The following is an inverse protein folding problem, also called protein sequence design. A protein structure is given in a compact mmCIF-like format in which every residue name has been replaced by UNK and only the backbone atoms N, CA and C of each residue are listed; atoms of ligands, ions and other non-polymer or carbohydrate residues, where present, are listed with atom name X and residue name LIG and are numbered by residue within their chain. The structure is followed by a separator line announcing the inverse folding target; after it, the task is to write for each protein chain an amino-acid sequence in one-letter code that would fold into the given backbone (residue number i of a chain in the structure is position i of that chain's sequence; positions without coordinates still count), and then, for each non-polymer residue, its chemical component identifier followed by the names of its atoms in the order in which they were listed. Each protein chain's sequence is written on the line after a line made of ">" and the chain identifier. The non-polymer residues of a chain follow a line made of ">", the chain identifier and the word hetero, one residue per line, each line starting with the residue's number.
data_IF_197408170142
#
_entry.id   IF_197408170142
#
_cell.length_a   1.000
_cell.length_b   1.000
_cell.length_c   1.000
_cell.angle_alpha   90.00
_cell.angle_beta   90.00
_cell.angle_gamma   90.00
#
_symmetry.space_group_name_H-M   'P 1'
#
loop_
_entity.id
_entity.type
_entity.pdbx_description
1 polymer ?
#
# COMPACT_ATOMS: atom_id res chain seq x y z
N UNK A 1 -30.70 -30.54 17.57
CA UNK A 1 -30.53 -28.88 17.69
C UNK A 1 -31.78 -27.79 17.44
N UNK A 2 -31.63 -26.89 18.05
CA UNK A 2 -32.88 -26.06 18.24
C UNK A 2 -32.96 -25.47 16.80
N UNK A 3 -33.95 -24.84 16.00
CA UNK A 3 -33.91 -24.37 15.25
C UNK A 3 -33.19 -23.00 14.94
N UNK A 4 -33.21 -22.41 16.11
CA UNK A 4 -31.93 -21.31 16.50
C UNK A 4 -30.77 -21.81 16.10
N UNK A 5 -29.89 -22.57 16.70
CA UNK A 5 -28.74 -23.37 16.47
C UNK A 5 -28.60 -23.63 15.10
N UNK A 6 -29.44 -24.19 14.49
CA UNK A 6 -29.74 -24.23 12.82
C UNK A 6 -29.05 -23.04 11.79
N UNK A 7 -29.87 -21.91 12.65
CA UNK A 7 -30.28 -20.77 11.65
C UNK A 7 -28.36 -20.02 11.87
N UNK A 8 -28.52 -20.02 13.18
CA UNK A 8 -26.96 -19.66 13.34
C UNK A 8 -25.64 -20.01 12.84
N UNK A 9 -26.11 -21.48 12.46
CA UNK A 9 -24.91 -21.98 11.95
C UNK A 9 -24.78 -22.03 10.63
N UNK A 10 -25.86 -21.83 10.03
CA UNK A 10 -25.89 -21.27 9.07
C UNK A 10 -25.90 -20.40 7.84
N UNK A 11 -25.57 -19.11 9.07
CA UNK A 11 -25.29 -17.85 8.43
C UNK A 11 -24.08 -17.91 8.56
N UNK A 12 -23.17 -18.52 9.81
CA UNK A 12 -22.03 -18.49 10.12
C UNK A 12 -20.85 -19.12 8.55
N UNK A 13 -22.22 -20.22 7.82
CA UNK A 13 -20.91 -20.92 7.15
C UNK A 13 -21.17 -19.39 5.70
N UNK A 14 -22.91 -19.25 5.60
CA UNK A 14 -22.63 -17.99 4.30
C UNK A 14 -22.09 -17.23 4.33
N UNK A 15 -21.92 -16.42 5.04
CA UNK A 15 -21.14 -14.87 5.93
C UNK A 15 -19.78 -15.27 5.96
N UNK A 16 -19.07 -16.24 5.60
CA UNK A 16 -17.38 -16.56 5.70
C UNK A 16 -16.77 -16.68 4.66
N UNK A 17 -16.07 -15.66 4.25
CA UNK A 17 -14.89 -15.86 3.07
C UNK A 17 -14.49 -17.06 3.13
N UNK A 18 -14.26 -17.78 3.99
CA UNK A 18 -13.43 -18.92 3.22
C UNK A 18 -14.47 -20.14 2.98
N UNK A 19 -14.46 -21.37 2.04
CA UNK A 19 -14.98 -22.01 1.47
C UNK A 19 -14.90 -23.44 2.56
N UNK A 20 -15.93 -23.98 2.77
CA UNK A 20 -16.42 -25.18 3.82
C UNK A 20 -16.60 -26.11 2.61
N UNK A 21 -16.52 -27.22 3.20
CA UNK A 21 -16.77 -28.71 2.25
C UNK A 21 -17.17 -29.25 3.53
N UNK A 22 -18.40 -29.98 3.41
CA UNK A 22 -18.29 -31.17 4.65
C UNK A 22 -19.01 -32.31 3.82
N UNK A 23 -17.82 -33.70 4.12
CA UNK A 23 -17.62 -34.64 2.90
C UNK A 23 -17.73 -36.17 4.60
N UNK A 24 -18.38 -36.49 3.57
CA UNK A 24 -18.46 -38.33 4.29
C UNK A 24 -17.31 -38.96 4.95
N UNK A 25 -17.21 -39.76 5.85
CA UNK A 25 -16.15 -40.91 6.26
C UNK A 25 -15.57 -41.61 4.69
N UNK A 26 -16.35 -41.80 3.41
CA UNK A 26 -15.91 -42.63 2.50
C UNK A 26 -15.35 -41.51 1.23
N UNK A 27 -15.76 -40.77 1.81
CA UNK A 27 -15.31 -39.34 0.46
C UNK A 27 -16.20 -38.30 -0.20
N UNK A 28 -17.89 -38.58 0.24
CA UNK A 28 -18.88 -37.98 -0.81
C UNK A 28 -19.21 -36.53 -0.12
N UNK A 29 -19.20 -36.17 -0.92
CA UNK A 29 -19.48 -34.38 -0.61
C UNK A 29 -20.87 -34.28 -0.23
N UNK A 30 -21.08 -34.35 0.97
CA UNK A 30 -22.43 -33.55 1.40
C UNK A 30 -23.27 -32.23 1.25
N UNK A 31 -22.27 -31.27 1.67
CA UNK A 31 -22.72 -30.01 1.61
C UNK A 31 -21.40 -29.10 1.39
N UNK A 32 -21.37 -27.63 0.61
CA UNK A 32 -20.25 -26.79 0.19
C UNK A 32 -21.07 -25.62 0.49
N UNK A 33 -20.07 -24.67 1.19
CA UNK A 33 -20.57 -23.15 1.54
C UNK A 33 -20.95 -22.52 0.15
N UNK A 34 -21.36 -21.42 0.29
CA UNK A 34 -21.86 -20.18 -0.89
C UNK A 34 -20.15 -20.24 -1.26
N UNK A 35 -19.75 -19.81 -2.91
CA UNK A 35 -18.75 -19.28 -3.15
C UNK A 35 -17.93 -20.40 -3.74
N UNK A 36 -17.65 -21.95 -3.40
CA UNK A 36 -17.18 -22.22 -3.90
C UNK A 36 -17.21 -22.79 -5.21
N UNK A 37 -17.99 -22.83 -6.39
CA UNK A 37 -18.11 -22.76 -7.07
C UNK A 37 -17.33 -21.61 -7.85
N UNK A 38 -17.00 -20.26 -7.31
CA UNK A 38 -16.16 -19.83 -8.42
C UNK A 38 -14.55 -19.55 -7.88
N UNK A 39 -14.46 -20.49 -7.25
CA UNK A 39 -12.71 -20.81 -6.86
C UNK A 39 -12.09 -22.28 -7.15
N UNK A 40 -13.28 -22.71 -7.50
CA UNK A 40 -13.21 -24.76 -7.74
C UNK A 40 -13.72 -24.47 -9.05
N UNK A 41 -14.30 -23.83 -10.05
CA UNK A 41 -14.89 -23.48 -11.44
C UNK A 41 -15.85 -24.62 -11.98
N UNK A 42 -16.26 -25.51 -10.68
CA UNK A 42 -17.45 -26.73 -10.79
C UNK A 42 -18.40 -26.31 -10.03
N UNK A 43 -19.95 -26.34 -10.68
CA UNK A 43 -21.39 -26.56 -10.46
C UNK A 43 -21.19 -27.09 -8.92
N UNK A 44 -21.69 -26.43 -7.97
CA UNK A 44 -22.70 -26.66 -6.73
C UNK A 44 -23.07 -28.25 -7.34
N UNK A 45 -23.81 -28.31 -7.63
CA UNK A 45 -24.55 -29.63 -8.05
C UNK A 45 -23.99 -30.89 -8.68
N UNK A 46 -22.48 -30.34 -9.12
CA UNK A 46 -21.69 -31.45 -10.02
C UNK A 46 -20.60 -31.96 -8.94
N UNK A 47 -20.40 -30.78 -8.07
CA UNK A 47 -19.80 -30.88 -6.74
C UNK A 47 -20.23 -31.34 -5.64
N UNK A 48 -21.13 -31.84 -5.21
CA UNK A 48 -22.51 -32.35 -4.45
C UNK A 48 -22.71 -33.69 -4.89
N UNK A 49 -22.27 -34.14 -6.13
CA UNK A 49 -22.64 -35.27 -6.99
C UNK A 49 -21.61 -36.18 -6.98
N UNK A 50 -20.10 -35.49 -6.61
CA UNK A 50 -19.06 -35.83 -7.35
C UNK A 50 -18.22 -36.10 -5.38
N UNK A 51 -17.49 -37.31 -5.46
CA UNK A 51 -16.71 -38.13 -4.67
C UNK A 51 -15.10 -36.85 -4.44
N UNK A 52 -14.64 -37.00 -3.59
CA UNK A 52 -12.82 -35.85 -3.26
C UNK A 52 -11.91 -36.42 -4.28
N UNK A 53 -12.18 -38.01 -4.50
CA UNK A 53 -11.32 -38.64 -5.12
C UNK A 53 -11.67 -38.55 -6.16
N UNK A 54 -12.68 -38.67 -7.05
CA UNK A 54 -12.91 -37.89 -8.34
C UNK A 54 -12.39 -36.88 -8.76
N UNK A 55 -12.39 -35.57 -7.67
CA UNK A 55 -12.47 -34.14 -8.01
C UNK A 55 -10.93 -34.33 -8.19
N UNK A 56 -9.97 -34.90 -7.43
CA UNK A 56 -8.65 -35.27 -7.40
C UNK A 56 -8.15 -35.81 -8.61
N UNK A 57 -8.57 -36.81 -9.00
CA UNK A 57 -8.29 -37.09 -10.02
C UNK A 57 -8.77 -36.36 -11.51
N UNK A 58 -10.25 -35.63 -11.60
CA UNK A 58 -10.17 -34.73 -12.84
C UNK A 58 -9.04 -33.37 -12.59
N UNK A 59 -8.57 -33.58 -11.24
CA UNK A 59 -7.88 -32.26 -10.79
C UNK A 59 -8.65 -31.31 -10.66
N UNK A 60 -9.62 -30.73 -10.29
CA UNK A 60 -10.63 -29.72 -9.46
C UNK A 60 -10.09 -29.63 -8.45
N UNK A 61 -9.01 -30.13 -7.57
CA UNK A 61 -7.98 -29.83 -6.37
C UNK A 61 -7.09 -31.16 -6.20
N UNK A 62 -5.50 -30.09 -6.02
CA UNK A 62 -4.36 -30.93 -5.90
C UNK A 62 -3.56 -30.48 -5.05
N UNK A 63 -2.91 -31.29 -3.49
CA UNK A 63 -3.59 -32.32 -3.58
C UNK A 63 -4.40 -32.01 -2.45
N UNK A 64 -5.44 -33.34 -2.04
CA UNK A 64 -6.48 -33.03 -1.30
C UNK A 64 -6.28 -32.69 -0.15
N UNK A 65 -6.95 -31.96 0.64
CA UNK A 65 -6.89 -32.52 2.20
C UNK A 65 -7.77 -33.15 2.81
N UNK A 66 -9.05 -33.41 2.15
CA UNK A 66 -9.92 -34.59 2.73
C UNK A 66 -9.19 -35.55 2.70
N UNK A 67 -8.62 -36.12 1.64
CA UNK A 67 -7.72 -37.63 1.14
C UNK A 67 -6.78 -37.68 2.14
N UNK A 68 -6.13 -36.62 2.43
CA UNK A 68 -5.15 -36.15 3.85
C UNK A 68 -5.68 -36.49 4.94
N UNK A 69 -6.90 -36.18 5.23
CA UNK A 69 -7.10 -36.49 6.65
C UNK A 69 -8.02 -37.76 6.67
N UNK A 70 -8.60 -38.37 5.40
CA UNK A 70 -8.83 -39.20 5.48
C UNK A 70 -8.22 -41.02 5.40
N UNK A 71 -6.74 -40.49 5.27
CA UNK A 71 -5.31 -41.29 5.71
C UNK A 71 -5.23 -41.37 7.08
N UNK A 72 -4.88 -40.31 6.95
CA UNK A 72 -4.71 -39.94 8.47
C UNK A 72 -4.59 -40.37 9.96
N UNK A 73 -6.45 -39.78 9.67
CA UNK A 73 -7.34 -39.54 10.74
C UNK A 73 -6.51 -38.58 11.29
N UNK A 74 -5.95 -38.03 10.87
CA UNK A 74 -5.46 -36.52 12.33
C UNK A 74 -6.11 -35.29 11.48
N UNK A 75 -6.13 -34.17 12.15
CA UNK A 75 -6.19 -32.47 11.41
C UNK A 75 -4.74 -32.30 10.80
N UNK A 76 -5.31 -31.99 9.69
CA UNK A 76 -4.31 -31.51 8.63
C UNK A 76 -4.52 -29.99 8.34
N UNK A 77 -3.19 -29.51 7.14
CA UNK A 77 -3.16 -28.62 6.63
C UNK A 77 -1.99 -28.35 5.63
N UNK A 78 -2.81 -27.92 4.37
CA UNK A 78 -1.73 -28.40 3.24
C UNK A 78 -2.32 -27.34 1.79
N UNK A 79 -1.56 -26.62 1.24
CA UNK A 79 -1.42 -26.14 -0.08
C UNK A 79 -2.13 -26.59 -1.31
N UNK A 80 -3.18 -25.98 -1.40
CA UNK A 80 -3.93 -26.89 -2.55
C UNK A 80 -4.33 -26.25 -3.84
N UNK A 81 -4.11 -26.94 -4.90
CA UNK A 81 -4.19 -26.00 -6.08
C UNK A 81 -5.54 -26.36 -6.84
N UNK A 82 -6.86 -25.13 -7.06
CA UNK A 82 -7.67 -25.68 -7.98
C UNK A 82 -7.78 -26.01 -8.88
N UNK A 83 -8.59 -26.54 -10.14
CA UNK A 83 -9.02 -26.80 -11.31
C UNK A 83 -8.51 -25.48 -12.32
N UNK A 84 -9.04 -24.20 -11.76
CA UNK A 84 -9.12 -23.00 -11.96
C UNK A 84 -7.59 -22.41 -12.04
N UNK A 85 -6.48 -23.30 -11.34
CA UNK A 85 -5.49 -22.87 -10.90
C UNK A 85 -4.86 -21.96 -9.97
N UNK A 86 -6.24 -21.29 -9.23
CA UNK A 86 -5.71 -21.04 -7.86
C UNK A 86 -5.48 -21.62 -6.76
N UNK A 87 -4.37 -20.84 -5.64
CA UNK A 87 -3.84 -21.35 -5.02
C UNK A 87 -4.72 -21.51 -2.99
N UNK A 88 -4.98 -22.10 -2.51
CA UNK A 88 -6.01 -22.03 -1.61
C UNK A 88 -5.25 -22.98 -0.57
N UNK A 89 -5.26 -22.43 0.80
CA UNK A 89 -4.82 -22.96 2.12
C UNK A 89 -5.86 -23.46 2.45
N UNK A 90 -5.98 -25.53 2.51
CA UNK A 90 -6.84 -25.81 3.08
C UNK A 90 -6.41 -26.30 4.52
N UNK A 91 -7.62 -26.46 5.64
CA UNK A 91 -7.42 -27.10 6.79
C UNK A 91 -8.71 -27.96 7.04
N UNK A 92 -8.80 -29.28 7.57
CA UNK A 92 -9.75 -30.32 7.61
C UNK A 92 -9.21 -30.88 8.80
N UNK A 93 -10.63 -31.33 9.56
CA UNK A 93 -10.86 -31.86 10.95
C UNK A 93 -11.62 -32.98 10.52
N UNK A 94 -11.28 -34.09 11.26
CA UNK A 94 -12.10 -35.46 11.42
C UNK A 94 -13.00 -35.20 12.50
N UNK A 95 -14.21 -35.74 11.93
CA UNK A 95 -15.20 -35.86 13.00
C UNK A 95 -15.75 -37.27 13.51
N UNK A 96 -15.22 -37.61 14.84
CA UNK A 96 -15.33 -39.54 15.01
C UNK A 96 -17.20 -39.67 15.91
N UNK A 97 -17.87 -40.39 15.71
CA UNK A 97 -19.14 -41.05 15.95
C UNK A 97 -18.85 -42.39 16.49
N UNK A 98 -18.66 -42.45 17.66
CA UNK A 98 -18.19 -44.32 18.29
C UNK A 98 -17.14 -44.24 17.65
N UNK A 99 -15.87 -43.74 17.30
CA UNK A 99 -14.44 -44.31 16.82
C UNK A 99 -14.60 -44.61 15.72
N UNK A 100 -15.39 -44.25 14.49
CA UNK A 100 -15.83 -44.14 13.48
C UNK A 100 -15.71 -42.94 12.71
N UNK A 101 -14.73 -43.06 11.67
CA UNK A 101 -14.74 -41.54 10.99
C UNK A 101 -16.00 -41.36 10.01
N UNK A 102 -17.08 -40.36 10.68
CA UNK A 102 -18.29 -40.04 9.97
C UNK A 102 -18.48 -39.07 8.83
N UNK A 103 -17.24 -38.01 9.53
CA UNK A 103 -17.11 -36.62 8.77
C UNK A 103 -16.08 -36.29 8.54
N UNK A 104 -15.61 -35.43 7.50
CA UNK A 104 -14.54 -34.63 7.60
C UNK A 104 -15.21 -33.71 7.17
N UNK A 105 -14.59 -31.87 7.85
CA UNK A 105 -15.06 -30.80 7.60
C UNK A 105 -13.87 -29.92 7.30
N UNK A 106 -13.82 -29.58 6.03
CA UNK A 106 -12.39 -28.59 5.75
C UNK A 106 -12.76 -27.38 5.26
N UNK A 107 -11.98 -26.63 5.28
CA UNK A 107 -12.36 -25.31 4.88
C UNK A 107 -11.01 -24.72 4.07
N UNK A 108 -11.13 -23.59 3.09
CA UNK A 108 -10.47 -22.99 2.31
C UNK A 108 -10.39 -21.95 2.25
N UNK A 109 -8.64 -21.47 2.06
CA UNK A 109 -9.20 -19.86 2.12
C UNK A 109 -8.15 -19.37 0.74
N UNK A 110 -9.00 -18.78 -0.17
CA UNK A 110 -7.96 -18.00 -1.18
C UNK A 110 -6.62 -17.31 -1.05
N UNK A 111 -5.79 -17.61 -1.24
CA UNK A 111 -4.83 -16.22 -1.01
C UNK A 111 -4.02 -15.73 -2.38
N UNK A 112 -4.35 -16.14 -3.52
CA UNK A 112 -4.36 -15.89 -4.93
C UNK A 112 -3.93 -14.48 -4.67
N UNK A 113 -4.73 -13.51 -4.19
CA UNK A 113 -5.04 -12.05 -4.10
C UNK A 113 -3.81 -11.71 -3.01
N UNK A 114 -3.40 -12.29 -1.84
CA UNK A 114 -2.49 -12.41 -1.15
C UNK A 114 -1.05 -12.44 -1.53
N UNK A 115 -1.18 -13.29 -2.47
CA UNK A 115 0.24 -13.86 -2.94
C UNK A 115 0.49 -13.04 -4.01
N UNK A 116 -0.17 -12.06 -4.71
CA UNK A 116 -0.10 -11.26 -5.95
C UNK A 116 0.45 -10.04 -5.41
N UNK A 117 -0.12 -9.67 -4.22
CA UNK A 117 0.31 -8.44 -3.11
C UNK A 117 1.35 -8.49 -3.04
N UNK A 118 1.72 -9.78 -2.39
CA UNK A 118 3.31 -10.11 -1.71
C UNK A 118 4.33 -10.06 -3.23
N UNK A 119 4.13 -10.57 -4.11
CA UNK A 119 4.97 -10.74 -5.18
C UNK A 119 5.02 -9.16 -5.95
N UNK A 120 3.94 -8.31 -5.96
CA UNK A 120 4.44 -7.22 -6.06
C UNK A 120 4.78 -6.19 -5.16
N UNK A 121 4.85 -6.46 -4.27
CA UNK A 121 5.67 -6.15 -2.95
C UNK A 121 7.34 -6.23 -3.29
N UNK A 122 7.32 -7.37 -3.51
CA UNK A 122 8.70 -7.92 -3.57
C UNK A 122 9.61 -7.40 -5.42
N UNK A 123 8.58 -7.53 -6.24
CA UNK A 123 9.39 -7.12 -6.94
C UNK A 123 9.45 -5.46 -6.90
N UNK A 124 8.70 -4.46 -5.94
CA UNK A 124 8.86 -3.07 -6.15
C UNK A 124 9.92 -3.08 -4.98
N UNK A 125 10.20 -3.72 -3.78
CA UNK A 125 11.76 -3.82 -3.00
C UNK A 125 12.76 -3.89 -4.31
N UNK A 126 12.48 -4.73 -4.84
CA UNK A 126 13.65 -5.32 -5.72
C UNK A 126 13.99 -3.86 -6.77
N UNK A 127 12.98 -3.64 -7.09
CA UNK A 127 13.38 -1.89 -7.96
C UNK A 127 13.79 -1.28 -7.08
N UNK A 128 13.60 -0.82 -6.18
CA UNK A 128 13.85 -0.32 -4.95
C UNK A 128 15.45 0.08 -4.60
N UNK A 129 16.21 -1.35 -4.43
CA UNK A 129 17.01 -1.79 -3.72
C UNK A 129 18.27 -1.82 -5.40
N UNK A 130 17.71 -2.27 -6.72
CA UNK A 130 18.56 -1.68 -7.89
C UNK A 130 18.61 -0.40 -7.94
N UNK A 131 17.54 0.23 -7.95
CA UNK A 131 17.84 1.54 -7.81
C UNK A 131 18.71 1.95 -7.17
N UNK A 132 18.78 1.76 -5.88
CA UNK A 132 19.96 1.99 -4.66
C UNK A 132 21.49 1.39 -5.22
N UNK A 133 21.52 0.32 -5.14
CA UNK A 133 22.66 -0.42 -6.40
C UNK A 133 23.24 0.63 -7.42
N UNK A 134 22.62 0.60 -8.23
CA UNK A 134 22.66 1.50 -9.39
C UNK A 134 22.95 3.21 -8.48
N UNK A 135 22.98 3.70 -8.03
CA UNK A 135 23.20 5.15 -7.49
C UNK A 135 24.67 4.83 -6.54
N UNK A 136 24.77 3.69 -5.78
CA UNK A 136 26.01 3.31 -5.30
C UNK A 136 27.24 2.63 -5.78
N UNK A 137 26.59 2.20 -7.78
CA UNK A 137 27.70 1.80 -8.08
C UNK A 137 29.26 2.79 -8.87
N UNK A 138 28.54 4.08 -9.05
CA UNK A 138 28.84 5.29 -9.69
C UNK A 138 29.81 6.37 -8.82
N UNK A 139 30.60 5.86 -7.65
CA UNK A 139 31.14 6.84 -6.42
C UNK A 139 32.17 7.77 -7.17
N UNK A 140 33.17 7.62 -7.78
CA UNK A 140 34.55 8.21 -7.71
C UNK A 140 34.32 9.36 -8.98
N UNK A 141 33.73 9.28 -9.73
CA UNK A 141 33.47 10.16 -10.76
C UNK A 141 32.38 11.46 -10.40
N UNK A 142 31.39 11.36 -10.06
CA UNK A 142 30.29 12.05 -9.67
C UNK A 142 30.37 12.31 -8.45
N UNK A 143 31.06 12.01 -7.43
CA UNK A 143 30.92 12.36 -5.81
C UNK A 143 31.57 13.88 -5.89
N UNK A 144 32.89 14.07 -6.75
CA UNK A 144 33.25 14.83 -6.84
C UNK A 144 32.98 16.12 -7.39
N UNK A 145 32.34 15.90 -8.29
CA UNK A 145 31.51 16.84 -9.45
C UNK A 145 30.58 17.28 -8.67
N UNK A 146 30.10 16.17 -7.84
CA UNK A 146 28.74 16.87 -6.51
C UNK A 146 29.03 17.83 -5.27
N UNK A 147 30.09 17.42 -4.40
CA UNK A 147 30.63 18.28 -3.32
C UNK A 147 30.51 19.81 -4.17
N UNK A 148 31.90 19.89 -4.94
CA UNK A 148 31.59 21.19 -5.63
C UNK A 148 30.05 21.59 -6.20
N UNK A 149 29.22 21.17 -6.20
CA UNK A 149 28.02 21.85 -7.22
C UNK A 149 26.74 21.76 -5.56
N UNK A 150 27.40 21.15 -4.36
CA UNK A 150 26.19 21.20 -3.17
C UNK A 150 26.89 23.14 -2.48
N UNK A 151 27.82 24.02 -3.09
CA UNK A 151 28.48 25.17 -2.73
C UNK A 151 27.99 25.88 -1.25
N UNK A 152 26.76 25.68 -0.46
CA UNK A 152 26.28 26.15 0.68
C UNK A 152 25.23 25.18 1.27
N UNK A 153 25.02 24.03 1.33
CA UNK A 153 24.65 22.59 1.61
C UNK A 153 25.42 21.85 2.14
N UNK A 154 25.32 21.81 3.51
CA UNK A 154 26.02 20.92 4.65
C UNK A 154 25.28 19.63 4.32
N UNK A 155 25.90 18.54 3.33
CA UNK A 155 25.11 17.33 3.17
C UNK A 155 26.04 16.11 3.79
N UNK A 156 26.32 15.61 4.45
CA UNK A 156 27.26 14.37 5.14
C UNK A 156 26.30 13.25 4.91
N UNK A 157 24.96 12.46 5.33
CA UNK A 157 24.35 11.53 5.22
C UNK A 157 24.29 11.04 3.89
N UNK A 158 24.30 9.71 3.23
CA UNK A 158 23.88 9.60 2.15
C UNK A 158 22.15 9.51 1.78
N UNK A 159 21.75 9.40 2.79
CA UNK A 159 20.08 9.56 2.55
C UNK A 159 19.69 11.12 1.79
N UNK A 160 20.47 12.20 2.90
CA UNK A 160 20.19 13.63 2.80
C UNK A 160 21.37 13.74 1.32
N UNK A 161 22.03 13.24 1.00
CA UNK A 161 22.71 13.04 -0.55
C UNK A 161 21.62 13.09 -1.78
N UNK A 162 20.66 11.79 -1.50
CA UNK A 162 20.07 11.53 -2.60
C UNK A 162 19.04 12.68 -2.25
N UNK A 163 18.60 13.59 -1.05
CA UNK A 163 17.43 14.57 -1.06
C UNK A 163 18.17 15.49 -2.27
N UNK A 164 19.05 16.18 -1.80
CA UNK A 164 19.60 17.01 -2.73
C UNK A 164 19.97 17.06 -4.38
N UNK A 165 20.22 15.68 -4.32
CA UNK A 165 20.46 14.97 -5.55
C UNK A 165 18.67 15.59 -6.57
N UNK A 166 17.92 14.90 -5.67
CA UNK A 166 16.20 14.77 -6.32
C UNK A 166 15.69 16.47 -6.40
N UNK A 167 16.02 17.15 -5.46
CA UNK A 167 16.15 18.99 -5.37
C UNK A 167 16.90 19.62 -6.54
N UNK A 168 18.17 19.18 -6.90
CA UNK A 168 18.57 19.56 -8.14
C UNK A 168 18.10 19.26 -9.28
N UNK A 169 17.64 17.57 -9.65
CA UNK A 169 16.96 17.36 -10.63
C UNK A 169 15.65 18.30 -11.09
N UNK A 170 14.64 18.66 -9.78
CA UNK A 170 13.65 19.10 -10.05
C UNK A 170 13.63 20.85 -10.05
N UNK A 171 14.80 21.60 -9.85
CA UNK A 171 15.12 22.75 -9.86
C UNK A 171 14.88 23.28 -11.41
N UNK A 172 15.09 23.05 -12.43
CA UNK A 172 15.20 23.36 -13.88
C UNK A 172 13.98 23.08 -13.92
N UNK A 173 12.43 22.73 -13.40
CA UNK A 173 10.90 22.92 -13.91
C UNK A 173 10.41 23.82 -12.86
N UNK A 174 9.03 24.40 -12.93
CA UNK A 174 8.23 25.24 -12.72
C UNK A 174 7.04 24.40 -11.60
N UNK A 175 7.48 22.86 -11.06
CA UNK A 175 6.53 21.94 -10.71
C UNK A 175 6.62 22.57 -8.74
N UNK A 176 5.24 22.94 -8.42
CA UNK A 176 5.18 23.06 -6.91
C UNK A 176 5.73 22.05 -6.23
N UNK A 177 7.00 22.42 -5.33
CA UNK A 177 7.88 21.08 -4.53
C UNK A 177 7.01 21.34 -2.71
N UNK A 178 6.58 19.60 -2.34
CA UNK A 178 6.67 19.96 -1.17
C UNK A 178 7.52 19.05 -0.13
N UNK A 179 7.77 19.64 0.99
CA UNK A 179 8.73 19.64 1.65
C UNK A 179 8.21 19.05 3.00
N UNK A 180 8.73 17.50 3.29
CA UNK A 180 7.94 16.91 4.46
C UNK A 180 8.98 16.95 5.57
N UNK A 181 9.00 16.79 6.90
CA UNK A 181 9.84 16.54 8.02
C UNK A 181 9.46 17.05 9.09
N UNK A 182 10.24 16.81 10.10
CA UNK A 182 10.32 17.37 11.66
C UNK A 182 10.00 19.24 11.53
N UNK A 183 9.96 19.82 12.23
CA UNK A 183 10.51 21.41 13.14
C UNK A 183 12.20 21.45 13.07
N UNK A 184 13.04 22.14 12.21
CA UNK A 184 14.05 22.39 12.82
C UNK A 184 15.07 21.30 11.79
N UNK A 185 14.64 20.04 10.88
CA UNK A 185 15.33 19.57 10.25
C UNK A 185 16.02 20.29 9.00
N UNK A 186 15.91 21.72 8.83
CA UNK A 186 16.56 22.61 7.97
C UNK A 186 15.60 22.88 6.76
N UNK A 187 14.16 22.35 5.91
CA UNK A 187 13.61 22.48 5.40
C UNK A 187 14.01 23.89 4.55
N UNK A 188 14.21 24.96 5.19
CA UNK A 188 14.66 26.76 4.49
C UNK A 188 15.65 26.44 3.90
N UNK A 189 17.35 25.46 4.29
CA UNK A 189 18.15 25.88 3.65
C UNK A 189 17.87 24.73 2.54
N UNK A 190 16.88 23.67 2.60
CA UNK A 190 16.75 22.89 0.98
C UNK A 190 15.99 24.01 0.06
N UNK A 191 15.30 24.81 0.72
CA UNK A 191 14.08 25.48 0.13
C UNK A 191 15.22 26.79 -0.73
N UNK A 192 15.71 27.27 0.27
CA UNK A 192 17.12 28.24 -0.69
C UNK A 192 17.85 27.53 -1.80
N UNK A 193 18.38 26.60 -1.28
CA UNK A 193 19.25 25.77 -2.39
C UNK A 193 18.43 25.38 -3.65
N UNK A 194 17.12 24.94 -3.44
CA UNK A 194 16.05 24.86 -5.18
C UNK A 194 16.16 26.20 -5.20
N UNK A 195 16.12 27.42 -4.96
CA UNK A 195 15.87 28.35 -5.40
C UNK A 195 16.96 28.83 -6.56
N UNK A 196 18.00 28.55 -5.71
CA UNK A 196 19.69 28.86 -6.53
C UNK A 196 19.72 27.91 -7.99
N UNK A 197 19.51 26.76 -7.70
CA UNK A 197 19.28 26.04 -8.50
C UNK A 197 18.50 25.78 -9.53
N UNK A 198 17.83 26.85 -9.39
CA UNK A 198 16.09 27.16 -10.57
C UNK A 198 16.82 27.97 -11.97
N UNK A 199 15.55 27.74 -12.78
CA UNK A 199 15.93 29.11 -13.97
C UNK A 199 15.27 30.19 -13.00
N UNK A 200 15.33 30.25 -11.78
CA UNK A 200 14.87 31.48 -11.10
C UNK A 200 15.64 32.43 -10.60
N UNK A 201 16.54 31.78 -10.24
CA UNK A 201 17.78 31.98 -9.11
C UNK A 201 18.00 33.58 -9.03
N UNK A 202 17.69 34.31 -10.32
CA UNK A 202 18.08 35.58 -10.13
C UNK A 202 17.09 36.60 -9.32
N UNK A 203 15.78 35.96 -9.49
CA UNK A 203 14.33 36.56 -8.91
C UNK A 203 14.04 36.17 -7.37
N UNK A 204 12.93 36.87 -6.98
CA UNK A 204 12.94 37.39 -5.08
C UNK A 204 12.95 35.87 -4.86
N UNK A 205 13.30 35.64 -3.53
CA UNK A 205 13.19 34.61 -2.83
C UNK A 205 12.75 34.99 -1.71
N UNK A 206 11.07 35.02 -1.38
CA UNK A 206 10.13 34.95 -0.21
C UNK A 206 9.97 33.95 0.44
N UNK A 207 10.49 33.93 1.70
CA UNK A 207 10.68 33.12 3.16
C UNK A 207 9.18 33.71 4.10
N UNK A 208 7.91 32.77 3.99
CA UNK A 208 7.54 32.74 4.66
C UNK A 208 6.38 31.95 5.78
N UNK A 209 6.65 32.36 7.16
CA UNK A 209 6.32 31.35 8.39
C UNK A 209 5.08 31.62 8.27
N UNK A 210 4.21 30.67 8.13
CA UNK A 210 2.68 30.73 7.76
C UNK A 210 2.29 30.82 9.58
N UNK A 211 2.98 29.97 10.10
CA UNK A 211 2.60 29.73 12.08
C UNK A 211 2.69 31.43 12.19
N UNK A 212 3.71 32.21 11.98
CA UNK A 212 3.80 33.86 12.45
C UNK A 212 2.72 34.72 12.07
N UNK A 213 2.06 34.54 11.12
CA UNK A 213 0.77 35.40 10.59
C UNK A 213 -0.48 35.11 11.18
N UNK A 214 -1.29 35.80 11.95
CA UNK A 214 -2.90 35.77 12.49
C UNK A 214 -3.40 35.12 11.42
N UNK A 215 -4.37 34.41 11.38
CA UNK A 215 -5.44 33.76 10.58
C UNK A 215 -5.93 35.16 10.20
N UNK A 216 -6.21 36.38 10.66
CA UNK A 216 -7.13 37.41 10.51
C UNK A 216 -6.39 38.56 9.55
N UNK A 217 -5.30 37.79 9.64
CA UNK A 217 -4.29 38.69 8.45
C UNK A 217 -3.79 38.37 7.52
N UNK A 218 -3.67 36.91 7.16
CA UNK A 218 -3.10 35.87 6.16
C UNK A 218 -3.51 36.36 5.17
N UNK A 219 -4.59 36.56 4.60
CA UNK A 219 -5.22 36.99 3.02
C UNK A 219 -4.84 38.43 2.77
N UNK A 220 -4.41 39.03 3.89
CA UNK A 220 -4.37 40.64 3.32
C UNK A 220 -2.50 40.82 3.31
N UNK A 221 -2.08 39.44 3.85
CA UNK A 221 -0.73 39.27 3.62
C UNK A 221 -0.18 38.68 2.71
N UNK A 222 -0.72 37.64 2.13
CA UNK A 222 -0.43 37.00 0.87
C UNK A 222 -0.87 37.96 0.02
N UNK A 223 -1.81 38.43 -0.61
CA UNK A 223 -2.83 38.96 -1.77
C UNK A 223 -2.49 40.52 -1.86
N UNK A 224 -2.22 40.99 -0.41
CA UNK A 224 -2.10 42.82 -0.49
C UNK A 224 -3.22 42.99 -0.05
N UNK A 225 -3.34 44.54 -0.31
CA UNK A 225 -4.78 45.10 -0.08
C UNK A 225 -4.51 46.70 -0.83
N UNK A 226 -5.54 47.36 -1.10
CA UNK A 226 -5.70 48.45 -1.64
C UNK A 226 -6.20 49.52 -0.66
N UNK A 227 -5.77 51.01 -0.94
CA UNK A 227 -6.75 51.95 0.19
C UNK A 227 -7.93 51.82 0.27
N UNK A 228 -7.98 51.73 1.59
CA UNK A 228 -9.50 51.74 2.34
C UNK A 228 -10.32 50.12 1.97
N UNK A 229 -9.47 49.21 1.77
CA UNK A 229 -10.31 47.87 1.69
C UNK A 229 -10.54 47.44 3.27
N UNK A 230 -10.44 48.17 4.16
CA UNK A 230 -10.99 47.51 5.48
C UNK A 230 -10.65 48.57 6.48
N UNK A 231 -11.27 49.08 7.76
CA UNK A 231 -10.81 50.04 8.63
C UNK A 231 -9.46 49.83 9.42
N UNK A 232 -8.34 50.54 9.06
CA UNK A 232 -7.33 51.04 9.77
C UNK A 232 -6.30 50.14 8.30
N UNK A 233 -6.77 49.96 7.12
CA UNK A 233 -5.73 50.33 5.96
C UNK A 233 -5.38 51.23 5.57
N UNK A 234 -3.54 51.09 5.63
CA UNK A 234 -2.80 51.47 5.12
C UNK A 234 -2.87 52.55 4.02
N UNK A 235 -3.14 54.31 3.90
CA UNK A 235 -3.37 55.10 3.15
C UNK A 235 -2.47 54.40 1.25
N UNK A 236 -1.49 54.29 1.55
CA UNK A 236 -1.20 53.92 0.35
C UNK A 236 -1.43 52.12 0.00
N UNK A 237 -1.99 51.34 0.44
CA UNK A 237 -1.86 49.90 0.54
C UNK A 237 -0.79 48.87 0.52
N UNK A 238 -0.98 47.91 0.20
CA UNK A 238 0.69 46.86 0.45
C UNK A 238 0.54 45.56 -0.84
N UNK A 239 1.19 45.93 -0.74
CA UNK A 239 1.77 44.62 -2.06
C UNK A 239 1.28 43.58 -1.55
N UNK A 240 1.16 42.70 -2.06
CA UNK A 240 1.09 40.92 -1.22
C UNK A 240 2.11 40.28 -1.25
N UNK A 241 2.70 39.11 -0.38
CA UNK A 241 3.93 38.13 -0.14
C UNK A 241 3.55 37.58 -2.05
N UNK A 242 2.69 37.17 -2.78
CA UNK A 242 2.87 36.97 -3.82
C UNK A 242 3.48 37.60 -4.81
N UNK A 243 2.50 39.02 -5.22
CA UNK A 243 3.71 39.71 -5.88
C UNK A 243 5.02 40.15 -5.54
N UNK A 244 5.11 39.92 -4.56
CA UNK A 244 6.80 40.87 -4.22
C UNK A 244 7.61 39.20 -4.19
N UNK A 245 6.84 38.16 -4.57
CA UNK A 245 7.47 36.91 -5.57
C UNK A 245 7.54 36.57 -7.11
N UNK A 246 7.13 37.68 -7.63
CA UNK A 246 7.25 37.53 -9.11
C UNK A 246 8.35 37.62 -9.32
N UNK A 247 8.47 36.44 -10.49
CA UNK A 247 9.90 35.98 -11.65
C UNK A 247 10.38 35.26 -10.42
N UNK A 248 10.41 34.80 -9.27
CA UNK A 248 11.28 33.93 -8.18
C UNK A 248 10.48 32.94 -7.92
N UNK A 249 10.58 32.85 -6.04
CA UNK A 249 10.47 31.86 -5.34
C UNK A 249 9.40 32.41 -4.23
N UNK A 250 8.47 32.04 -3.64
CA UNK A 250 7.65 32.03 -2.35
C UNK A 250 7.81 30.75 -1.83
N UNK A 251 8.33 30.67 -0.86
CA UNK A 251 8.40 29.59 -0.01
C UNK A 251 7.12 29.68 1.46
N UNK A 252 6.55 28.68 1.53
CA UNK A 252 5.29 28.71 2.47
C UNK A 252 5.97 27.48 3.55
N UNK A 253 6.67 28.07 5.11
CA UNK A 253 6.92 27.21 5.93
C UNK A 253 5.91 27.06 7.01
N UNK A 254 5.96 25.86 7.40
CA UNK A 254 4.61 25.26 8.04
C UNK A 254 3.28 25.81 7.76
N UNK A 255 3.43 25.25 6.77
CA UNK A 255 1.79 25.58 5.65
C UNK A 255 0.85 24.20 6.16
N UNK A 256 -0.43 23.79 7.36
CA UNK A 256 -0.90 22.65 7.24
C UNK A 256 -1.37 23.38 8.67
#
# INVERSE_FOLDING_TARGET
>A
MSDIDRRVLQTIIETANDHFFIVSGDGQILDISPGAEAVYGVSREELLSSSVQQLQAAGVLKPSITMEVMRTRQPAQLMQITGTGRRVIAEAYPVFVNGTLERIISRSRDLTDLQLLQDEYALLQKRFSEHLKRSQAAPDAEEQALDDALDNLQVRSHVMREIALLLKRVAPSDANVLMLGESGVGKTAFAKQLHRWSQRCDGPFIEVNCAAIPENLFESEMFGYQPGAFSGAARQGKAGLLEQAEGGTLFLDEIG
#
